data_IF_246218577706
#
_entry.id   IF_246218577706
#
_cell.length_a   1.000
_cell.length_b   1.000
_cell.length_c   1.000
_cell.angle_alpha   90.00
_cell.angle_beta   90.00
_cell.angle_gamma   90.00
#
_symmetry.space_group_name_H-M   'P 1'
#
loop_
_entity.id
_entity.type
_entity.pdbx_description
1 polymer ?
#
# COMPACT_ATOMS: atom_id res chain seq x y z
N UNK A 1 -3.75 2.81 -3.58
CA UNK A 1 -2.93 1.90 -4.58
C UNK A 1 -1.12 1.38 -3.78
N UNK A 2 -0.79 0.26 -4.17
CA UNK A 2 0.53 -0.29 -3.08
C UNK A 2 1.95 0.35 -3.89
N UNK A 3 1.47 0.54 -5.31
CA UNK A 3 2.83 1.63 -5.85
C UNK A 3 2.65 2.30 -6.52
N UNK A 4 3.62 3.53 -6.26
CA UNK A 4 3.63 4.61 -7.39
C UNK A 4 4.90 5.79 -6.97
N UNK A 5 5.73 4.76 -8.23
CA UNK A 5 7.17 5.93 -8.56
C UNK A 5 7.19 5.20 -10.10
N UNK A 6 7.36 6.76 -10.57
CA UNK A 6 7.43 6.73 -11.75
C UNK A 6 8.81 6.40 -12.12
N UNK A 7 10.11 7.02 -11.67
CA UNK A 7 11.11 6.93 -12.29
C UNK A 7 12.06 5.47 -11.50
N UNK A 8 10.67 4.65 -10.68
CA UNK A 8 11.59 3.34 -10.50
C UNK A 8 10.86 2.39 -10.81
N UNK A 9 9.92 2.37 -12.64
CA UNK A 9 9.23 1.58 -13.38
C UNK A 9 10.44 0.31 -13.86
N UNK A 10 10.21 -0.53 -14.41
CA UNK A 10 11.02 -1.61 -14.73
C UNK A 10 11.77 -2.51 -13.21
N UNK A 11 12.80 -3.38 -13.47
CA UNK A 11 13.28 -4.25 -13.06
C UNK A 11 13.74 -3.76 -11.46
N UNK A 12 14.03 -2.38 -11.20
CA UNK A 12 14.41 -1.67 -10.67
C UNK A 12 13.41 -1.60 -9.03
N UNK A 13 12.37 -1.57 -9.52
CA UNK A 13 11.19 -1.44 -8.88
C UNK A 13 10.39 -2.60 -7.76
N UNK A 14 10.99 -3.68 -8.55
CA UNK A 14 9.98 -4.69 -8.77
C UNK A 14 9.85 -5.55 -7.16
N UNK A 15 11.50 -5.38 -6.28
CA UNK A 15 11.68 -5.65 -5.03
C UNK A 15 11.25 -5.38 -4.04
N UNK A 16 11.27 -3.63 -3.88
CA UNK A 16 10.84 -2.52 -3.64
C UNK A 16 8.87 -2.71 -3.58
N UNK A 17 8.53 -3.09 -4.79
CA UNK A 17 6.80 -3.21 -4.96
C UNK A 17 6.76 -4.53 -4.08
N UNK A 18 7.15 -5.60 -4.45
CA UNK A 18 6.86 -6.74 -3.83
C UNK A 18 7.03 -6.53 -2.25
N UNK A 19 8.05 -5.73 -1.51
CA UNK A 19 8.33 -5.53 -0.34
C UNK A 19 7.22 -4.58 0.61
N UNK A 20 6.97 -3.73 -0.20
CA UNK A 20 5.99 -3.02 0.37
C UNK A 20 5.00 -3.27 0.24
N UNK A 21 4.07 -4.12 -0.76
CA UNK A 21 2.96 -4.36 -0.65
C UNK A 21 2.77 -5.94 -0.01
N UNK A 22 3.63 -6.32 0.78
CA UNK A 22 3.52 -7.32 1.83
C UNK A 22 3.31 -6.67 2.93
N UNK A 23 3.65 -5.64 3.30
CA UNK A 23 3.64 -4.93 4.16
C UNK A 23 2.46 -4.18 4.14
N UNK A 24 2.13 -3.69 3.19
CA UNK A 24 0.78 -2.80 3.50
C UNK A 24 -0.70 -4.24 3.18
N UNK A 25 -0.50 -5.00 2.67
CA UNK A 25 -1.67 -6.21 2.99
C UNK A 25 -1.51 -6.54 4.52
N UNK A 26 -0.44 -6.38 5.23
CA UNK A 26 -0.91 -6.87 6.72
C UNK A 26 -1.04 -5.74 7.42
N UNK A 27 -1.03 -4.21 6.95
CA UNK A 27 -1.16 -3.47 7.94
C UNK A 27 -2.53 -3.19 7.69
N UNK A 28 -3.16 -3.21 6.93
CA UNK A 28 -4.99 -2.94 6.31
C UNK A 28 -6.03 -4.11 7.08
N UNK A 29 -5.45 -5.27 6.75
CA UNK A 29 -6.42 -5.99 7.16
C UNK A 29 -6.79 -6.36 8.97
N UNK A 30 -5.89 -5.44 9.73
CA UNK A 30 -6.53 -5.61 11.29
C UNK A 30 -7.01 -4.39 11.07
N UNK A 31 -8.41 -4.18 11.30
CA UNK A 31 -9.33 -3.05 12.27
C UNK A 31 -8.47 -2.02 13.21
N UNK A 32 -7.88 -2.78 13.93
CA UNK A 32 -7.26 -2.25 14.85
C UNK A 32 -6.17 -1.53 15.55
N UNK A 33 -5.25 -1.58 14.12
CA UNK A 33 -3.66 -1.56 14.25
C UNK A 33 -3.77 -0.45 13.05
N UNK A 34 -4.34 -0.91 12.05
CA UNK A 34 -4.19 -0.17 10.50
C UNK A 34 -4.13 1.48 10.94
N UNK A 35 -4.42 1.84 11.25
CA UNK A 35 -4.66 3.74 11.75
C UNK A 35 -3.17 3.52 12.01
N UNK A 36 -2.56 3.51 12.94
CA UNK A 36 -1.45 3.51 13.27
C UNK A 36 -0.36 3.13 12.22
N UNK A 37 -0.54 2.30 11.61
CA UNK A 37 0.33 1.47 10.84
C UNK A 37 0.38 2.18 9.69
N UNK A 38 -0.83 2.47 8.87
CA UNK A 38 -0.95 4.05 7.74
C UNK A 38 -0.15 5.25 7.99
N UNK A 39 -1.03 5.82 9.42
CA UNK A 39 0.35 6.74 9.97
C UNK A 39 1.56 6.76 9.89
N UNK A 40 2.09 5.52 10.27
CA UNK A 40 3.57 4.86 10.19
C UNK A 40 4.26 4.96 9.04
N UNK A 41 3.25 4.82 7.87
CA UNK A 41 4.11 4.33 6.55
C UNK A 41 5.33 4.71 5.91
N UNK A 42 5.80 5.75 6.33
CA UNK A 42 6.77 6.55 6.03
C UNK A 42 8.32 5.96 6.04
N UNK A 43 7.68 4.53 7.45
CA UNK A 43 8.72 3.66 7.90
C UNK A 43 8.79 2.31 7.75
N UNK A 44 7.67 2.18 6.88
CA UNK A 44 7.65 1.19 6.26
C UNK A 44 8.43 0.44 5.51
N UNK A 45 8.68 -0.69 5.27
CA UNK A 45 10.21 -1.01 4.29
C UNK A 45 9.87 -0.84 2.72
N UNK A 46 10.35 0.09 2.17
CA UNK A 46 10.85 0.19 0.73
C UNK A 46 9.55 1.58 0.41
N UNK A 47 9.04 1.88 1.51
CA UNK A 47 8.30 3.13 1.79
C UNK A 47 8.29 4.06 0.42
N UNK A 48 9.31 4.98 0.85
CA UNK A 48 9.79 5.94 -0.15
C UNK A 48 10.77 5.63 -1.40
N UNK A 49 10.54 4.15 -1.51
CA UNK A 49 11.34 3.53 -2.89
C UNK A 49 9.73 3.43 -3.75
N UNK A 50 8.55 3.24 -3.01
CA UNK A 50 7.30 3.08 -4.05
C UNK A 50 6.40 4.47 -3.73
N UNK A 51 6.70 5.06 -2.86
CA UNK A 51 5.82 6.51 -2.79
C UNK A 51 6.42 7.40 -2.01
N UNK A 52 7.49 8.26 -3.09
CA UNK A 52 8.51 9.18 -3.18
C UNK A 52 7.81 10.25 -2.51
N UNK A 53 6.32 10.69 -2.69
CA UNK A 53 5.63 11.49 -1.94
C UNK A 53 4.06 10.67 -1.64
N UNK A 54 3.32 11.11 -0.92
CA UNK A 54 2.79 11.05 0.06
C UNK A 54 1.14 10.86 -1.51
N UNK A 55 1.09 11.42 -2.69
CA UNK A 55 -0.18 11.75 -3.43
C UNK A 55 -0.81 10.37 -3.69
N UNK A 56 -0.31 9.61 -4.04
CA UNK A 56 -1.08 8.11 -4.44
C UNK A 56 -1.63 7.01 -3.49
N UNK A 57 -0.86 7.18 -2.53
CA UNK A 57 -1.03 6.61 -1.12
C UNK A 57 -2.06 7.20 -0.10
N UNK A 58 -2.47 8.60 -0.25
CA UNK A 58 -3.32 9.02 0.39
C UNK A 58 -4.77 8.66 -0.08
N UNK A 59 -5.42 8.61 -1.20
CA UNK A 59 -6.70 8.00 -1.19
C UNK A 59 -7.10 6.44 -0.16
N UNK A 60 -5.61 5.96 0.12
CA UNK A 60 -6.15 4.91 1.26
C UNK A 60 -6.53 4.83 2.29
N UNK A 61 -5.62 6.03 2.86
CA UNK A 61 -5.73 6.62 4.14
C UNK A 61 -6.92 7.45 5.08
N UNK A 62 -7.74 7.54 3.39
CA UNK A 62 -8.61 8.21 3.56
C UNK A 62 -10.02 7.20 3.60
N UNK A 63 -9.95 6.51 2.27
CA UNK A 63 -10.87 5.30 2.76
C UNK A 63 -10.91 5.09 3.99
N UNK A 64 -9.34 4.12 4.55
CA UNK A 64 -9.39 3.51 5.87
C UNK A 64 -9.77 4.26 7.24
N UNK A 65 -9.84 5.78 6.61
CA UNK A 65 -10.56 6.66 8.08
C UNK A 65 -12.06 6.02 8.36
N UNK A 66 -12.40 6.29 6.63
CA UNK A 66 -13.62 6.11 6.76
C UNK A 66 -14.48 4.89 6.73
N UNK A 67 -13.68 3.48 7.04
CA UNK A 67 -13.87 2.00 7.06
C UNK A 67 -14.26 2.01 8.35
N UNK A 68 -13.86 2.73 9.36
CA UNK A 68 -14.21 2.48 11.01
C UNK A 68 -13.30 1.16 11.62
N UNK A 69 -14.10 0.11 11.62
CA UNK A 69 -14.25 -1.32 12.18
C UNK A 69 -13.79 -2.39 11.10
N UNK A 70 -14.56 -2.07 9.71
CA UNK A 70 -14.82 -2.98 8.51
C UNK A 70 -13.75 -3.76 8.50
N UNK A 71 -13.77 -4.81 7.94
CA UNK A 71 -13.05 -5.98 7.19
C UNK A 71 -12.07 -5.82 6.02
N UNK A 72 -10.99 -5.39 6.04
CA UNK A 72 -10.19 -5.36 4.26
C UNK A 72 -9.86 -6.68 4.15
N UNK A 73 -10.43 -6.50 2.44
CA UNK A 73 -9.67 -7.04 1.38
C UNK A 73 -8.80 -6.90 0.86
N UNK A 74 -8.03 -7.66 -0.29
CA UNK A 74 -7.35 -7.38 -1.35
C UNK A 74 -7.89 -8.18 -2.48
N UNK A 75 -8.56 -7.70 -3.12
CA UNK A 75 -9.72 -8.26 -4.43
C UNK A 75 -8.72 -8.00 -5.56
N UNK A 76 -7.42 -7.80 -5.60
CA UNK A 76 -6.85 -7.31 -6.65
C UNK A 76 -5.34 -7.15 -5.70
N UNK A 77 -4.70 -8.28 -6.42
CA UNK A 77 -3.21 -8.20 -5.89
C UNK A 77 -2.22 -9.21 -7.05
N UNK A 78 -1.70 -7.98 -8.20
CA UNK A 78 -1.05 -8.61 -9.41
C UNK A 78 0.05 -7.63 -9.94
N UNK A 79 0.63 -7.83 -10.83
CA UNK A 79 1.70 -7.37 -11.32
C UNK A 79 1.53 -6.72 -13.07
N UNK A 80 1.49 -5.04 -12.49
CA UNK A 80 1.32 -4.09 -13.55
C UNK A 80 2.58 -3.70 -13.69
N UNK A 81 2.99 -3.72 -15.46
CA UNK A 81 4.23 -3.39 -15.76
C UNK A 81 5.11 -3.63 -15.23
N UNK A 82 5.26 -5.30 -15.03
CA UNK A 82 6.13 -5.47 -13.81
C UNK A 82 6.90 -5.17 -12.10
N UNK A 83 5.28 -4.28 -11.84
CA UNK A 83 5.99 -3.92 -10.44
C UNK A 83 4.44 -4.32 -9.69
N UNK A 84 4.35 -4.65 -8.38
CA UNK A 84 3.32 -5.50 -7.52
C UNK A 84 2.84 -3.96 -7.40
N UNK A 85 0.89 -4.75 -7.66
CA UNK A 85 0.44 -3.32 -7.29
C UNK A 85 -1.61 -3.81 -6.87
N UNK A 86 -1.86 -4.10 -5.51
CA UNK A 86 -2.84 -3.99 -4.79
C UNK A 86 -4.01 -3.14 -4.91
N UNK A 87 -5.19 -3.31 -4.91
CA UNK A 87 -6.27 -3.08 -4.72
C UNK A 87 -6.65 -3.35 -3.18
N UNK A 88 -7.58 -2.39 -2.55
CA UNK A 88 -8.03 -2.40 -0.88
C UNK A 88 -9.55 -2.48 -0.51
N UNK A 89 -9.97 -3.09 -0.72
CA UNK A 89 -11.63 -3.33 0.06
C UNK A 89 -11.98 -3.22 1.04
N UNK A 90 -13.07 -2.27 1.83
CA UNK A 90 -13.68 -2.42 3.45
C UNK A 90 -14.99 -2.71 3.10
N UNK A 91 -15.56 -3.69 3.66
CA UNK A 91 -16.67 -4.35 3.75
C UNK A 91 -17.56 -4.80 5.03
#
# INVERSE_FOLDING_TARGET
>A
MSYHNMRGFGVRGVADARTFDAWLGEAVVDPATREEALRRWTSAPAARACHPREEHLLPLMVVTGAAGSDAASLPFRGDVLGVRVSAIHYA
#
